data_IF_021960349289
#
_entry.id   IF_021960349289
#
_cell.length_a   1.000
_cell.length_b   1.000
_cell.length_c   1.000
_cell.angle_alpha   90.00
_cell.angle_beta   90.00
_cell.angle_gamma   90.00
#
_symmetry.space_group_name_H-M   'P 1'
#
loop_
_entity.id
_entity.type
_entity.pdbx_description
1 polymer ?
#
# COMPACT_ATOMS: atom_id res chain seq x y z
N UNK A 1 23.88 53.42 -17.62
CA UNK A 1 24.87 52.63 -17.13
C UNK A 1 23.89 51.58 -15.64
N UNK A 2 22.78 52.57 -15.37
CA UNK A 2 21.93 51.11 -14.35
C UNK A 2 20.94 50.16 -14.61
N UNK A 3 20.59 49.98 -15.89
CA UNK A 3 19.85 48.88 -16.60
C UNK A 3 19.92 47.92 -16.21
N UNK A 4 21.54 47.21 -16.39
CA UNK A 4 22.15 46.32 -16.63
C UNK A 4 22.22 45.17 -15.40
N UNK A 5 22.30 46.12 -14.06
CA UNK A 5 22.68 45.58 -13.13
C UNK A 5 21.11 44.85 -12.66
N UNK A 6 20.13 46.05 -12.58
CA UNK A 6 18.60 45.18 -12.19
C UNK A 6 18.19 44.45 -12.69
N UNK A 7 18.27 44.58 -14.29
CA UNK A 7 17.88 43.62 -14.80
C UNK A 7 18.32 41.97 -14.77
N UNK A 8 19.70 41.75 -14.22
CA UNK A 8 20.52 40.73 -13.65
C UNK A 8 19.93 40.52 -11.94
N UNK A 9 19.48 41.28 -11.68
CA UNK A 9 18.97 40.96 -10.18
C UNK A 9 17.29 40.68 -10.16
N UNK A 10 16.46 40.80 -11.38
CA UNK A 10 15.48 40.77 -11.49
C UNK A 10 15.16 39.18 -11.71
N UNK A 11 16.39 38.35 -12.78
CA UNK A 11 16.39 37.35 -13.07
C UNK A 11 17.20 36.16 -12.13
N UNK A 12 17.37 37.06 -11.21
CA UNK A 12 18.16 35.99 -9.99
C UNK A 12 17.31 35.78 -8.98
N UNK A 13 16.08 36.40 -8.84
CA UNK A 13 14.81 36.71 -7.74
C UNK A 13 14.37 35.59 -8.44
N UNK A 14 13.98 35.75 -10.23
CA UNK A 14 12.61 34.83 -10.94
C UNK A 14 13.35 33.17 -10.73
N UNK A 15 14.58 33.18 -10.74
CA UNK A 15 15.15 31.75 -10.53
C UNK A 15 15.32 31.13 -8.64
N UNK A 16 15.14 31.88 -8.19
CA UNK A 16 15.21 31.22 -6.76
C UNK A 16 13.76 31.13 -6.11
N UNK A 17 12.72 31.67 -6.89
CA UNK A 17 11.10 31.42 -6.89
C UNK A 17 10.63 30.21 -7.24
N UNK A 18 11.30 29.54 -8.02
CA UNK A 18 10.96 28.12 -8.98
C UNK A 18 11.71 27.19 -8.19
N UNK A 19 12.37 27.10 -7.05
CA UNK A 19 12.28 25.87 -6.51
C UNK A 19 10.70 25.82 -5.31
N UNK A 20 9.80 25.56 -6.28
CA UNK A 20 8.99 24.90 -5.64
C UNK A 20 8.95 23.71 -5.29
N UNK A 21 9.55 23.57 -3.57
CA UNK A 21 9.65 22.22 -3.40
C UNK A 21 8.30 21.22 -3.58
N UNK A 22 8.60 20.38 -4.34
CA UNK A 22 7.99 19.18 -4.46
C UNK A 22 7.77 18.48 -3.52
N UNK A 23 6.42 18.89 -2.52
CA UNK A 23 5.97 18.69 -1.77
C UNK A 23 5.50 16.91 -2.15
N UNK A 24 6.62 16.12 -2.23
CA UNK A 24 5.94 14.89 -2.27
C UNK A 24 4.82 14.18 -1.39
N UNK A 25 3.57 14.31 -1.94
CA UNK A 25 2.46 13.74 -1.02
C UNK A 25 2.71 12.16 -1.13
N UNK A 26 3.37 11.98 -0.07
CA UNK A 26 3.28 10.46 0.32
C UNK A 26 1.92 9.43 0.31
N UNK A 27 1.73 8.61 -0.47
CA UNK A 27 0.54 8.38 -0.50
C UNK A 27 0.09 7.35 0.68
N UNK A 28 -0.79 7.16 1.64
CA UNK A 28 -1.09 6.51 2.26
C UNK A 28 -1.87 5.39 1.88
N UNK A 29 -1.34 4.36 2.36
CA UNK A 29 -1.91 2.73 2.07
C UNK A 29 -2.94 2.13 2.89
N UNK A 30 -4.03 1.90 2.56
CA UNK A 30 -4.95 0.79 3.86
C UNK A 30 -4.65 -0.57 3.21
N UNK A 31 -5.01 -1.55 4.18
CA UNK A 31 -5.32 -2.65 4.33
C UNK A 31 -7.06 -2.61 4.17
N UNK A 32 -7.57 -3.72 3.22
CA UNK A 32 -8.66 -3.80 3.24
C UNK A 32 -9.23 -5.14 3.01
N UNK A 33 -10.23 -5.48 3.51
CA UNK A 33 -11.39 -7.08 3.54
C UNK A 33 -12.40 -6.61 3.18
N UNK A 34 -12.55 -7.94 2.63
CA UNK A 34 -14.73 -7.85 2.02
C UNK A 34 -15.08 -7.31 3.52
N UNK A 35 -16.41 -6.53 3.68
CA UNK A 35 -17.27 -6.16 4.52
C UNK A 35 -17.76 -7.31 5.44
N UNK A 36 -17.92 -8.48 5.11
CA UNK A 36 -18.61 -9.57 5.62
C UNK A 36 -17.13 -10.09 6.55
N UNK A 37 -16.14 -10.15 6.69
CA UNK A 37 -14.84 -10.26 7.09
C UNK A 37 -14.90 -9.94 9.03
N UNK A 38 -14.90 -10.13 9.66
CA UNK A 38 -15.00 -10.09 10.78
C UNK A 38 -13.90 -9.66 11.86
N UNK A 39 -12.78 -9.59 10.58
CA UNK A 39 -11.52 -8.38 11.02
C UNK A 39 -11.70 -6.89 11.74
N UNK A 40 -11.07 -6.38 12.55
CA UNK A 40 -10.96 -5.37 12.73
C UNK A 40 -9.82 -4.79 12.64
N UNK A 41 -8.68 -5.40 13.09
CA UNK A 41 -7.51 -4.68 13.86
C UNK A 41 -6.58 -6.38 13.44
N UNK A 42 -5.60 -5.81 12.58
CA UNK A 42 -4.54 -6.28 12.38
C UNK A 42 -3.03 -6.33 12.67
N UNK A 43 -2.23 -6.60 13.31
CA UNK A 43 -0.73 -6.13 14.16
C UNK A 43 0.06 -5.98 12.12
N UNK A 44 0.45 -5.14 12.43
CA UNK A 44 1.92 -4.90 10.50
C UNK A 44 3.29 -6.87 11.18
N UNK A 45 3.24 -7.40 11.90
CA UNK A 45 3.87 -8.41 12.00
C UNK A 45 2.63 -9.74 11.88
N UNK A 46 1.32 -9.61 12.34
CA UNK A 46 0.64 -10.64 11.37
C UNK A 46 -0.12 -10.52 10.15
N UNK A 47 0.61 -9.19 9.61
CA UNK A 47 0.09 -8.97 8.52
C UNK A 47 1.57 -9.37 7.76
N UNK A 48 2.96 -9.52 8.01
CA UNK A 48 3.84 -9.79 8.15
C UNK A 48 3.53 -11.49 7.63
N UNK A 49 2.94 -12.22 8.76
CA UNK A 49 2.49 -13.92 8.18
C UNK A 49 1.60 -14.12 7.16
N UNK A 50 0.88 -13.38 6.96
CA UNK A 50 0.13 -13.47 5.56
C UNK A 50 0.53 -13.51 5.08
N UNK A 51 1.40 -12.13 4.53
CA UNK A 51 2.39 -12.55 2.95
C UNK A 51 3.35 -13.61 3.49
N UNK A 52 3.63 -14.14 4.43
CA UNK A 52 4.78 -14.95 4.03
C UNK A 52 4.30 -16.43 4.17
N UNK A 53 2.99 -16.60 4.05
CA UNK A 53 2.00 -17.79 3.69
C UNK A 53 2.40 -18.29 5.31
N UNK A 54 2.48 -18.39 6.30
CA UNK A 54 2.47 -18.79 7.61
C UNK A 54 1.21 -18.75 8.81
N UNK A 55 0.12 -17.81 7.95
CA UNK A 55 -0.92 -17.63 8.50
C UNK A 55 -2.03 -18.05 6.91
N UNK A 56 -2.60 -18.71 6.60
CA UNK A 56 -3.28 -18.77 5.81
C UNK A 56 -4.89 -18.72 6.12
N UNK A 57 -5.76 -18.73 7.05
CA UNK A 57 -6.91 -19.09 6.94
C UNK A 57 -7.54 -18.06 8.00
N UNK A 58 -8.24 -17.65 8.03
CA UNK A 58 -8.96 -16.69 9.01
C UNK A 58 -9.53 -17.38 10.12
N UNK A 59 -9.67 -16.55 11.13
CA UNK A 59 -10.51 -17.20 12.40
C UNK A 59 -12.07 -17.81 12.08
N UNK A 60 -12.71 -17.26 11.29
CA UNK A 60 -13.87 -17.48 10.72
C UNK A 60 -13.57 -19.11 9.73
N UNK A 61 -12.79 -19.75 9.76
CA UNK A 61 -12.51 -20.50 8.98
C UNK A 61 -12.14 -20.50 7.09
N UNK A 62 -12.73 -19.43 6.81
CA UNK A 62 -11.67 -18.67 5.31
C UNK A 62 -10.63 -18.83 4.99
N UNK A 63 -10.34 -19.35 3.88
CA UNK A 63 -8.78 -19.24 3.20
C UNK A 63 -8.42 -18.06 2.74
N UNK A 64 -7.51 -17.33 2.97
CA UNK A 64 -6.78 -16.27 2.89
C UNK A 64 -6.24 -16.09 2.07
N UNK A 65 -6.95 -14.71 0.77
CA UNK A 65 -6.37 -14.51 -0.70
C UNK A 65 -6.12 -13.27 -0.86
N UNK A 66 -4.61 -13.06 -0.75
CA UNK A 66 -3.98 -11.58 -1.15
C UNK A 66 -4.54 -10.95 -2.52
N UNK A 67 -4.51 -9.83 -2.43
CA UNK A 67 -4.88 -8.74 -3.77
C UNK A 67 -4.32 -7.91 -3.88
N UNK A 68 -3.27 -8.19 -5.11
CA UNK A 68 -2.38 -7.06 -4.69
C UNK A 68 -2.57 -6.42 -6.42
N UNK A 69 -2.06 -4.80 -6.19
CA UNK A 69 -1.79 -4.24 -7.60
C UNK A 69 -0.53 -5.23 -8.33
N UNK A 70 0.10 -4.39 -9.43
CA UNK A 70 0.78 -5.30 -10.55
C UNK A 70 2.34 -5.50 -9.31
N UNK A 71 3.08 -6.41 -9.13
CA UNK A 71 4.17 -6.78 -8.78
C UNK A 71 5.49 -5.05 -8.40
N UNK A 72 4.87 -4.51 -9.86
CA UNK A 72 6.22 -3.46 -9.96
C UNK A 72 5.56 -1.82 -9.68
N UNK A 73 4.23 -2.24 -9.35
CA UNK A 73 3.63 -0.84 -8.48
C UNK A 73 4.17 -0.45 -7.23
N UNK A 74 4.18 1.10 -6.95
CA UNK A 74 4.87 1.59 -5.76
C UNK A 74 3.96 0.78 -4.62
N UNK A 75 2.72 0.84 -4.74
CA UNK A 75 1.85 -0.02 -3.84
C UNK A 75 2.37 -1.00 -3.60
N UNK A 76 3.07 -1.99 -4.26
CA UNK A 76 3.08 -3.20 -3.79
C UNK A 76 4.53 -3.11 -3.48
N UNK A 77 5.68 -2.67 -3.68
CA UNK A 77 6.78 -2.47 -3.98
C UNK A 77 6.85 -1.95 -2.20
N UNK A 78 5.94 -0.63 -1.81
CA UNK A 78 5.97 -0.16 -0.61
C UNK A 78 5.87 -1.22 0.51
N UNK A 79 4.86 -2.09 0.32
CA UNK A 79 3.86 -3.19 1.26
C UNK A 79 5.14 -3.81 1.65
N UNK A 80 5.96 -4.05 0.31
CA UNK A 80 6.42 -5.81 0.76
C UNK A 80 7.81 -5.22 1.86
N UNK A 81 8.43 -3.94 1.81
CA UNK A 81 9.15 -3.37 2.15
C UNK A 81 9.04 -3.16 3.72
N UNK A 82 7.38 -2.85 4.03
CA UNK A 82 7.33 -2.76 5.01
C UNK A 82 6.80 -3.82 5.78
N UNK A 83 6.31 -5.05 5.30
CA UNK A 83 5.79 -6.21 5.86
C UNK A 83 6.95 -7.52 5.85
N UNK A 84 8.00 -7.15 4.87
CA UNK A 84 9.20 -8.86 4.68
C UNK A 84 10.07 -8.15 4.92
N UNK A 85 10.75 -7.22 4.73
CA UNK A 85 11.89 -6.17 5.41
C UNK A 85 13.31 -6.92 4.60
N UNK A 86 12.83 -7.17 3.45
CA UNK A 86 14.12 -7.36 2.58
C UNK A 86 14.02 -6.75 1.55
N UNK A 87 15.22 -7.45 0.41
CA UNK A 87 15.33 -6.65 -0.85
C UNK A 87 13.92 -6.86 -1.85
N UNK A 88 13.88 -5.87 -2.80
CA UNK A 88 12.69 -5.80 -3.65
C UNK A 88 12.52 -7.56 -4.27
N UNK A 89 13.68 -8.12 -4.43
CA UNK A 89 14.34 -9.18 -5.70
C UNK A 89 13.70 -10.58 -4.54
N UNK A 90 14.36 -10.34 -3.26
CA UNK A 90 13.74 -11.52 -2.47
C UNK A 90 12.03 -11.00 -1.90
N UNK A 91 11.76 -10.20 -2.01
CA UNK A 91 10.34 -10.02 -1.62
C UNK A 91 9.51 -10.56 -2.58
N UNK A 92 9.96 -10.59 -4.06
CA UNK A 92 9.39 -10.46 -5.17
C UNK A 92 9.26 -12.28 -5.20
N UNK A 93 10.38 -12.91 -4.88
CA UNK A 93 10.64 -14.57 -4.65
C UNK A 93 9.34 -15.09 -3.65
N UNK A 94 9.80 -14.29 -2.63
CA UNK A 94 8.10 -14.85 -1.76
C UNK A 94 7.39 -14.84 -2.32
N UNK A 95 6.44 -13.82 -2.92
CA UNK A 95 5.78 -13.91 -3.94
C UNK A 95 5.24 -14.72 -4.84
N UNK A 96 6.17 -15.33 -5.47
CA UNK A 96 6.14 -16.13 -6.62
C UNK A 96 6.89 -18.01 -5.97
N UNK A 97 6.34 -18.04 -5.09
CA UNK A 97 7.04 -19.58 -4.10
C UNK A 97 5.49 -20.00 -4.33
N UNK A 98 6.07 -21.10 -4.84
CA UNK A 98 4.84 -22.24 -5.22
C UNK A 98 4.29 -23.47 -4.15
N UNK A 99 4.96 -23.01 -3.37
CA UNK A 99 4.42 -23.52 -1.92
C UNK A 99 3.84 -22.44 -1.48
N UNK A 100 3.69 -21.16 -2.06
CA UNK A 100 2.61 -20.23 -1.29
C UNK A 100 1.63 -20.40 -2.03
N UNK A 101 1.36 -20.24 -3.55
CA UNK A 101 0.58 -20.75 -4.16
C UNK A 101 -0.81 -21.90 -3.77
N UNK A 102 -0.14 -22.60 -3.42
CA UNK A 102 -1.24 -23.62 -2.71
C UNK A 102 -1.59 -23.03 -1.05
N UNK A 103 -0.73 -22.74 -0.87
CA UNK A 103 -1.56 -22.13 0.96
C UNK A 103 -2.67 -21.08 1.11
N UNK A 104 -1.67 -19.45 0.50
CA UNK A 104 -2.31 -18.12 0.18
C UNK A 104 -2.15 -17.82 -1.36
N UNK A 105 -3.35 -17.94 -1.58
CA UNK A 105 -3.13 -17.05 -3.00
C UNK A 105 -3.14 -15.70 -3.59
N UNK A 106 -2.03 -15.77 -4.33
CA UNK A 106 -1.91 -14.22 -4.81
C UNK A 106 -2.76 -13.76 -6.08
N UNK A 107 -3.55 -12.33 -6.20
CA UNK A 107 -3.75 -12.62 -7.00
C UNK A 107 -3.86 -10.89 -7.64
N UNK A 108 -2.69 -10.45 -8.61
CA UNK A 108 -2.77 -9.47 -8.92
C UNK A 108 -4.00 -8.47 -9.84
N UNK A 109 -4.25 -7.38 -9.32
CA UNK A 109 -5.06 -6.42 -10.08
C UNK A 109 -4.28 -5.35 -10.92
N UNK A 110 -5.50 -4.94 -11.80
CA UNK A 110 -4.88 -3.53 -12.67
C UNK A 110 -4.94 -2.24 -12.22
N UNK A 111 -5.74 -1.87 -11.24
CA UNK A 111 -5.82 -0.62 -10.69
C UNK A 111 -6.64 -1.01 -9.00
N UNK A 112 -6.81 -0.11 -8.36
CA UNK A 112 -7.38 0.19 -7.20
C UNK A 112 -8.70 -0.75 -7.04
N UNK A 113 -9.38 0.56 -7.87
CA UNK A 113 -10.92 -0.56 -8.01
C UNK A 113 -11.14 -1.88 -8.42
N UNK A 114 -10.29 -2.47 -9.07
CA UNK A 114 -10.04 -3.92 -9.34
C UNK A 114 -10.12 -4.47 -8.08
N UNK A 115 -8.80 -3.94 -7.43
CA UNK A 115 -8.50 -4.85 -6.12
C UNK A 115 -10.13 -4.92 -5.07
N UNK A 116 -10.78 -3.84 -5.20
CA UNK A 116 -11.86 -3.45 -4.28
C UNK A 116 -12.83 -4.33 -4.96
N UNK A 117 -13.18 -4.43 -5.98
CA UNK A 117 -13.73 -5.64 -6.21
C UNK A 117 -13.78 -7.15 -6.07
N UNK A 118 -12.59 -7.20 -6.32
CA UNK A 118 -12.26 -8.76 -6.23
C UNK A 118 -12.19 -8.90 -4.20
N UNK A 119 -12.09 -7.91 -3.95
CA UNK A 119 -11.73 -8.25 -2.24
C UNK A 119 -13.33 -8.13 -1.82
N UNK A 120 -14.06 -7.09 -2.48
CA UNK A 120 -15.65 -7.31 -1.82
C UNK A 120 -16.53 -8.34 -2.76
N UNK A 121 -15.78 -9.08 -3.91
CA UNK A 121 -17.03 -10.04 -3.72
C UNK A 121 -16.44 -11.62 -3.15
N UNK A 122 -14.75 -11.58 -2.77
CA UNK A 122 -14.07 -12.73 -2.06
C UNK A 122 -14.41 -12.75 -0.65
N UNK A 123 -15.03 -13.28 0.42
CA UNK A 123 -15.05 -13.60 2.15
C UNK A 123 -13.80 -13.33 2.57
N UNK A 124 -12.59 -14.36 2.11
CA UNK A 124 -11.29 -14.52 2.72
C UNK A 124 -10.09 -13.26 1.89
N UNK A 125 -10.93 -12.66 1.15
CA UNK A 125 -9.49 -11.48 0.84
C UNK A 125 -9.10 -10.75 0.94
N UNK A 126 -8.14 -10.30 1.12
CA UNK A 126 -7.07 -9.52 1.78
C UNK A 126 -6.80 -8.53 1.05
N UNK A 127 -6.66 -6.89 0.56
CA UNK A 127 -6.01 -6.30 -0.33
C UNK A 127 -4.93 -4.93 0.16
N UNK A 128 -4.06 -4.44 -0.67
CA UNK A 128 -3.71 -3.29 -0.36
C UNK A 128 -3.94 -2.24 -1.29
N UNK A 129 -4.70 -0.90 -1.17
CA UNK A 129 -5.01 0.34 -2.27
C UNK A 129 -4.30 1.30 -1.28
N UNK A 130 -4.60 2.56 -2.14
CA UNK A 130 -4.21 3.73 -1.74
C UNK A 130 -5.54 4.61 -1.62
N UNK A 131 -5.05 4.85 -0.15
CA UNK A 131 -6.40 5.16 0.80
C UNK A 131 -7.49 6.28 0.18
N UNK A 132 -6.77 7.00 -1.28
CA UNK A 132 -7.41 8.01 -1.64
C UNK A 132 -8.55 7.19 -2.84
N UNK A 133 -8.22 6.17 -3.33
CA UNK A 133 -8.86 5.61 -4.26
C UNK A 133 -10.05 4.66 -3.84
N UNK A 134 -10.28 4.96 -2.18
CA UNK A 134 -11.05 4.11 -1.47
C UNK A 134 -12.81 4.88 -2.07
N UNK A 135 -13.75 4.30 -2.70
CA UNK A 135 -15.31 4.47 -2.84
C UNK A 135 -15.84 3.88 -2.23
N UNK A 136 -15.83 2.55 -1.59
CA UNK A 136 -16.62 1.53 -1.03
C UNK A 136 -16.64 0.51 -1.25
N UNK A 137 -17.45 -0.47 -0.44
CA UNK A 137 -17.47 -2.49 -1.19
C UNK A 137 -16.79 -2.81 -0.49
N UNK A 138 -15.57 -2.48 0.48
CA UNK A 138 -14.67 -2.67 1.00
C UNK A 138 -14.67 -2.08 2.68
N UNK A 139 -14.31 -3.35 3.42
CA UNK A 139 -13.38 -2.67 5.02
C UNK A 139 -12.25 -2.29 5.35
N UNK A 140 -11.88 -1.04 5.86
CA UNK A 140 -10.37 -1.09 6.29
C UNK A 140 -10.26 -1.44 7.56
N UNK A 141 -9.16 -2.13 7.74
CA UNK A 141 -8.72 -2.76 8.59
C UNK A 141 -7.84 -2.21 9.52
N UNK A 142 -7.46 -2.25 10.97
CA UNK A 142 -6.26 -1.18 11.58
C UNK A 142 -5.40 -1.29 11.44
N UNK A 143 -4.25 -0.85 11.15
CA UNK A 143 -3.22 -1.92 11.71
C UNK A 143 -2.57 -1.40 12.91
N UNK A 144 -2.18 -1.88 13.57
CA UNK A 144 -1.49 -1.48 14.72
C UNK A 144 -2.67 -0.66 15.74
N UNK A 145 -3.55 -1.02 15.61
CA UNK A 145 -4.54 0.07 16.73
C UNK A 145 -4.78 1.45 16.11
N UNK A 146 -4.20 1.68 14.58
CA UNK A 146 -4.27 3.02 13.90
C UNK A 146 -5.03 2.94 12.51
N UNK A 147 -5.90 4.02 11.95
CA UNK A 147 -6.24 3.91 10.62
C UNK A 147 -5.46 4.80 10.32
N UNK A 148 -5.17 4.46 8.33
CA UNK A 148 -5.06 5.79 7.77
C UNK A 148 -4.98 7.47 8.31
N UNK A 149 -4.32 8.04 8.25
CA UNK A 149 -3.94 9.15 8.73
C UNK A 149 -3.80 9.47 9.99
N UNK A 150 -3.90 8.50 10.72
CA UNK A 150 -3.91 8.64 12.39
C UNK A 150 -2.07 8.73 12.27
N UNK A 151 -1.82 9.88 13.57
CA UNK A 151 -0.84 9.94 13.72
C UNK A 151 0.07 8.66 14.10
N UNK A 152 1.61 8.62 13.65
CA UNK A 152 2.33 6.79 13.18
C UNK A 152 1.68 6.23 13.19
N UNK A 153 0.54 6.21 11.72
CA UNK A 153 0.02 4.98 10.88
C UNK A 153 1.22 4.54 10.87
N UNK A 154 1.66 3.01 10.39
CA UNK A 154 2.83 2.63 9.81
C UNK A 154 2.96 2.42 8.52
N UNK A 155 1.55 2.27 7.47
CA UNK A 155 1.79 2.35 5.84
C UNK A 155 1.45 3.88 5.50
N UNK A 156 2.11 4.47 5.79
CA UNK A 156 2.74 5.71 5.38
C UNK A 156 3.77 6.12 4.58
N UNK A 157 3.05 5.91 3.34
CA UNK A 157 4.17 6.48 2.11
C UNK A 157 4.36 7.55 2.21
N UNK A 158 6.22 7.42 1.65
CA UNK A 158 6.92 8.72 1.71
C UNK A 158 6.86 9.85 0.38
#
# INVERSE_FOLDING_TARGET
MGTSAMRNRLLIVCVLILSVASVAFGTDYAIVVNPGNPLRVLSLVELGKIFKAKTTIWPDGKGITLVLRDQNSPGTKFILDKVLGGTFDEEKAVLSDPGRKNAVPVVFAESDEEVMRIVGANAGAIGVIDVYNITGGVKVVKIDDKQPFDPGYVLKGR
#
